data_IF_375580295310
#
_entry.id   IF_375580295310
#
_cell.length_a   1.000
_cell.length_b   1.000
_cell.length_c   1.000
_cell.angle_alpha   90.00
_cell.angle_beta   90.00
_cell.angle_gamma   90.00
#
_symmetry.space_group_name_H-M   'P 1'
#
loop_
_entity.id
_entity.type
_entity.pdbx_description
1 polymer ?
#
# COMPACT_ATOMS: atom_id res chain seq x y z
N UNK A 1 17.80 -34.21 26.52
CA UNK A 1 18.90 -34.28 25.60
C UNK A 1 17.94 -33.22 24.36
N UNK A 2 17.61 -32.20 24.02
CA UNK A 2 16.75 -31.64 23.43
C UNK A 2 17.72 -31.55 22.04
N UNK A 3 17.46 -31.81 20.56
CA UNK A 3 17.82 -31.38 19.49
C UNK A 3 18.65 -30.10 19.01
N UNK A 4 19.99 -30.22 19.03
CA UNK A 4 20.08 -28.67 18.45
C UNK A 4 20.18 -28.84 16.89
N UNK A 5 18.79 -27.62 16.70
CA UNK A 5 18.42 -27.38 15.44
C UNK A 5 19.72 -26.16 14.68
N UNK A 6 20.01 -26.88 13.72
CA UNK A 6 21.70 -26.38 12.73
C UNK A 6 20.90 -24.85 12.52
N UNK A 7 21.36 -23.90 12.53
CA UNK A 7 21.07 -22.44 12.29
C UNK A 7 21.05 -22.13 10.86
N UNK A 8 22.01 -23.33 10.35
CA UNK A 8 21.82 -23.48 8.78
C UNK A 8 20.64 -23.57 7.91
N UNK A 9 20.17 -24.47 9.04
CA UNK A 9 18.67 -25.08 8.06
C UNK A 9 17.65 -24.04 8.37
N UNK A 10 17.41 -23.45 9.54
CA UNK A 10 16.39 -22.14 9.91
C UNK A 10 16.67 -21.05 8.57
N UNK A 11 18.17 -20.73 8.58
CA UNK A 11 18.29 -19.85 7.17
C UNK A 11 17.29 -20.36 5.99
N UNK A 12 17.98 -21.18 5.35
CA UNK A 12 17.40 -22.23 4.25
C UNK A 12 15.58 -22.33 4.03
N UNK A 13 15.06 -22.50 5.11
CA UNK A 13 13.65 -22.42 5.27
C UNK A 13 12.79 -21.21 5.35
N UNK A 14 13.83 -20.24 5.70
CA UNK A 14 13.53 -18.56 5.24
C UNK A 14 13.62 -18.29 4.28
N UNK A 15 14.75 -18.26 3.01
CA UNK A 15 15.07 -18.24 1.83
C UNK A 15 14.13 -19.02 1.00
N UNK A 16 13.91 -20.43 1.12
CA UNK A 16 12.69 -20.99 0.58
C UNK A 16 11.64 -20.21 0.14
N UNK A 17 11.17 -20.10 1.96
CA UNK A 17 9.09 -18.84 2.03
C UNK A 17 10.15 -17.65 1.27
N UNK A 18 10.97 -17.29 1.30
CA UNK A 18 11.12 -15.76 0.62
C UNK A 18 11.25 -15.73 -1.08
N UNK A 19 11.90 -16.90 -1.46
CA UNK A 19 11.41 -17.33 -3.03
C UNK A 19 9.92 -17.68 -3.35
N UNK A 20 9.18 -18.18 -2.17
CA UNK A 20 7.89 -18.39 -2.45
C UNK A 20 7.01 -17.30 -2.82
N UNK A 21 7.82 -16.19 -1.74
CA UNK A 21 7.05 -14.83 -1.45
C UNK A 21 7.70 -13.79 -2.81
N UNK A 22 8.56 -14.42 -3.65
CA UNK A 22 9.33 -13.46 -4.90
C UNK A 22 8.10 -13.99 -5.88
N UNK A 23 7.37 -14.77 -5.97
CA UNK A 23 5.79 -14.70 -6.92
C UNK A 23 5.10 -14.21 -6.02
N UNK A 24 5.02 -14.28 -5.04
CA UNK A 24 3.81 -13.49 -3.98
C UNK A 24 4.25 -11.91 -4.07
N UNK A 25 4.89 -11.12 -5.11
CA UNK A 25 5.06 -9.84 -5.26
C UNK A 25 4.11 -9.21 -6.44
N UNK A 26 4.23 -10.11 -7.43
CA UNK A 26 3.19 -9.84 -8.51
C UNK A 26 1.77 -9.83 -7.58
N UNK A 27 1.66 -10.83 -6.83
CA UNK A 27 0.31 -11.21 -6.52
C UNK A 27 -0.01 -10.43 -5.39
N UNK A 28 0.79 -9.71 -4.62
CA UNK A 28 0.41 -8.18 -3.34
C UNK A 28 -0.28 -7.45 -4.75
N UNK A 29 0.15 -7.00 -5.61
CA UNK A 29 -0.69 -6.49 -6.47
C UNK A 29 -1.81 -6.74 -6.74
N UNK A 30 -1.66 -8.06 -7.13
CA UNK A 30 -3.12 -8.72 -8.21
C UNK A 30 -4.40 -8.73 -6.51
N UNK A 31 -3.17 -9.20 -5.17
CA UNK A 31 -4.40 -10.02 -3.90
C UNK A 31 -5.12 -8.64 -3.59
N UNK A 32 -4.44 -7.34 -3.88
CA UNK A 32 -4.96 -5.88 -3.60
C UNK A 32 -6.01 -6.10 -4.48
N UNK A 33 -6.04 -6.01 -5.67
CA UNK A 33 -6.94 -5.33 -6.92
C UNK A 33 -8.31 -6.67 -6.27
N UNK A 34 -7.77 -7.43 -5.81
CA UNK A 34 -8.97 -8.78 -5.42
C UNK A 34 -9.28 -8.17 -3.98
N UNK A 35 -9.00 -7.59 -3.51
CA UNK A 35 -9.34 -7.65 -1.49
C UNK A 35 -10.82 -6.22 -1.66
N UNK A 36 -10.32 -5.38 -2.68
CA UNK A 36 -11.04 -4.13 -2.91
C UNK A 36 -12.03 -4.51 -3.61
N UNK A 37 -12.39 -5.28 -4.82
CA UNK A 37 -13.32 -5.67 -5.65
C UNK A 37 -14.41 -6.58 -4.92
N UNK A 38 -13.80 -7.73 -3.46
CA UNK A 38 -14.67 -8.06 -3.17
C UNK A 38 -15.21 -7.91 -2.14
N UNK A 39 -14.97 -6.66 -1.27
CA UNK A 39 -15.97 -5.55 -0.58
C UNK A 39 -17.28 -5.49 -1.18
N UNK A 40 -18.06 -5.89 -0.44
CA UNK A 40 -19.38 -5.52 -1.24
C UNK A 40 -19.83 -4.63 -1.81
N UNK A 41 -19.89 -4.65 -3.37
CA UNK A 41 -20.00 -3.24 -3.82
C UNK A 41 -20.81 -2.20 -3.82
N UNK A 42 -21.79 -2.59 -3.35
CA UNK A 42 -23.23 -1.64 -2.67
C UNK A 42 -22.37 -0.52 -1.41
N UNK A 43 -21.60 -1.20 -0.68
CA UNK A 43 -21.10 0.06 0.13
C UNK A 43 -19.97 1.07 -0.21
N UNK A 44 -18.99 0.35 -0.72
CA UNK A 44 -18.19 1.24 -1.43
C UNK A 44 -18.49 2.32 -2.11
N UNK A 45 -19.14 2.07 -3.49
CA UNK A 45 -20.05 3.25 -4.37
C UNK A 45 -20.62 4.14 -3.90
N UNK A 46 -20.78 4.20 -2.34
CA UNK A 46 -21.13 5.57 -1.73
C UNK A 46 -20.20 6.17 -1.27
N UNK A 47 -18.97 5.51 -1.03
CA UNK A 47 -17.91 6.52 -1.12
C UNK A 47 -16.95 7.50 -1.71
N UNK A 48 -17.76 7.57 -2.99
CA UNK A 48 -17.27 8.09 -4.36
C UNK A 48 -16.76 9.48 -3.41
N UNK A 49 -15.84 10.30 -3.32
CA UNK A 49 -15.22 11.43 -3.19
C UNK A 49 -15.45 12.67 -4.39
N UNK A 50 -14.07 12.13 -5.70
CA UNK A 50 -14.24 12.71 -6.66
C UNK A 50 -13.80 11.93 -7.55
N UNK A 51 -14.39 11.63 -8.62
CA UNK A 51 -14.33 10.52 -9.88
C UNK A 51 -13.24 10.70 -10.49
N UNK A 52 -12.49 11.56 -10.79
CA UNK A 52 -11.67 12.51 -11.71
C UNK A 52 -10.60 12.11 -10.78
N UNK A 53 -10.18 12.43 -9.46
CA UNK A 53 -9.22 12.44 -8.74
C UNK A 53 -8.73 10.71 -8.30
N UNK A 54 -9.96 10.44 -8.34
CA UNK A 54 -9.99 8.50 -7.76
C UNK A 54 -9.36 7.85 -9.47
N UNK A 55 -9.82 8.00 -10.18
CA UNK A 55 -9.49 7.64 -11.89
C UNK A 55 -8.18 8.07 -12.22
N UNK A 56 -7.41 9.13 -12.02
CA UNK A 56 -5.97 10.17 -12.06
C UNK A 56 -5.15 8.95 -10.97
N UNK A 57 -5.84 9.10 -9.54
CA UNK A 57 -4.74 8.86 -8.96
C UNK A 57 -4.77 7.38 -9.23
N UNK A 58 -5.76 6.19 -9.45
CA UNK A 58 -5.34 5.12 -9.50
C UNK A 58 -4.53 4.68 -11.27
N UNK A 59 -4.69 5.49 -11.74
CA UNK A 59 -3.96 5.19 -13.35
C UNK A 59 -2.60 6.04 -12.92
N UNK A 60 -2.07 6.86 -12.09
CA UNK A 60 -0.69 7.05 -12.19
C UNK A 60 -0.02 5.71 -11.13
N UNK A 61 -0.55 5.29 -10.15
CA UNK A 61 -0.44 4.08 -9.22
C UNK A 61 -0.06 3.13 -10.52
N UNK A 62 -1.04 2.58 -10.90
CA UNK A 62 -0.71 1.40 -11.98
C UNK A 62 0.40 1.74 -12.99
N UNK A 63 0.18 2.69 -13.80
CA UNK A 63 1.85 3.54 -14.30
C UNK A 63 2.75 2.97 -14.01
N UNK A 64 2.75 3.62 -12.43
CA UNK A 64 4.14 3.50 -11.92
C UNK A 64 4.71 2.10 -11.64
N UNK A 65 3.54 1.32 -11.05
CA UNK A 65 3.48 -0.35 -10.84
C UNK A 65 4.40 -0.64 -12.18
N UNK A 66 3.54 -0.65 -13.69
CA UNK A 66 3.87 -1.43 -14.46
C UNK A 66 5.24 -0.35 -15.00
N UNK A 67 5.40 0.73 -14.65
CA UNK A 67 6.99 0.78 -15.33
C UNK A 67 7.81 0.33 -14.75
N UNK A 68 7.95 0.31 -13.32
CA UNK A 68 9.13 -0.37 -12.29
C UNK A 68 9.05 -1.70 -12.64
N UNK A 69 8.10 -2.33 -13.02
CA UNK A 69 8.16 -4.03 -12.85
C UNK A 69 8.48 -4.67 -14.67
N UNK A 70 8.46 -3.19 -15.57
CA UNK A 70 8.74 -3.61 -17.03
C UNK A 70 10.53 -3.14 -16.90
N UNK A 71 11.36 -2.70 -15.54
CA UNK A 71 12.89 -3.15 -15.78
C UNK A 71 13.85 -3.97 -15.15
N UNK A 72 14.70 -4.11 -15.88
CA UNK A 72 15.76 -5.04 -15.08
C UNK A 72 16.54 -4.46 -13.94
N UNK A 73 16.23 -5.14 -12.42
CA UNK A 73 16.94 -4.58 -11.85
C UNK A 73 18.47 -5.02 -11.96
N UNK A 74 19.17 -3.81 -11.16
CA UNK A 74 20.52 -3.50 -11.65
C UNK A 74 21.32 -4.54 -10.25
N UNK A 75 20.46 -4.48 -8.99
CA UNK A 75 21.13 -4.65 -7.89
C UNK A 75 19.60 -5.03 -7.06
N UNK A 76 20.07 -6.10 -6.25
CA UNK A 76 18.63 -5.84 -4.65
C UNK A 76 19.62 -6.10 -3.85
N UNK A 77 19.59 -5.25 -2.43
CA UNK A 77 20.08 -5.34 -1.36
C UNK A 77 19.13 -5.66 -0.24
N UNK A 78 19.19 -6.74 0.53
CA UNK A 78 18.98 -6.86 1.62
C UNK A 78 18.77 -6.47 3.32
N UNK A 79 18.16 -5.65 3.72
CA UNK A 79 18.53 -5.47 4.99
C UNK A 79 17.49 -6.01 5.93
N UNK A 80 18.51 -6.88 7.10
CA UNK A 80 17.88 -7.38 7.97
C UNK A 80 18.30 -7.48 9.69
N UNK A 81 16.92 -6.98 10.73
CA UNK A 81 17.42 -6.80 11.92
C UNK A 81 16.52 -7.84 12.51
N UNK A 82 17.11 -7.93 14.08
CA UNK A 82 16.08 -8.98 14.82
C UNK A 82 14.87 -8.57 14.29
N UNK A 83 14.04 -7.29 14.19
CA UNK A 83 12.92 -7.13 14.26
C UNK A 83 12.22 -6.89 12.73
N UNK A 84 13.30 -6.35 12.13
CA UNK A 84 12.25 -6.16 10.39
C UNK A 84 13.65 -6.89 8.75
N UNK A 85 12.84 -7.28 7.88
CA UNK A 85 13.41 -7.24 7.04
C UNK A 85 12.71 -6.71 6.19
N UNK A 86 13.54 -5.88 5.34
CA UNK A 86 13.60 -5.04 4.03
C UNK A 86 13.97 -5.51 2.62
N UNK A 87 13.55 -5.60 2.03
CA UNK A 87 14.09 -5.77 0.41
C UNK A 87 14.35 -4.69 -0.42
N UNK A 88 15.19 -4.06 -1.09
CA UNK A 88 15.28 -3.23 -1.44
C UNK A 88 15.93 -3.25 -3.05
N UNK A 89 15.14 -2.59 -4.60
CA UNK A 89 15.96 -3.12 -5.77
C UNK A 89 15.92 -1.63 -6.24
N UNK A 90 17.15 -2.04 -6.81
CA UNK A 90 17.46 -0.44 -7.61
C UNK A 90 18.12 -0.63 -8.91
N UNK A 91 17.81 0.57 -9.93
CA UNK A 91 17.56 0.81 -11.28
C UNK A 91 18.85 2.04 -11.31
N UNK A 92 19.90 2.14 -11.70
CA UNK A 92 20.84 2.78 -12.30
C UNK A 92 21.18 3.53 -10.58
N UNK A 93 21.38 2.31 -10.02
CA UNK A 93 21.91 2.69 -8.42
C UNK A 93 21.16 3.57 -7.37
N UNK A 94 19.89 3.82 -7.96
CA UNK A 94 18.68 4.45 -6.88
C UNK A 94 17.76 3.33 -6.70
N UNK A 95 16.82 2.67 -5.71
CA UNK A 95 16.25 2.25 -4.84
C UNK A 95 14.91 2.73 -5.72
N UNK A 96 13.78 1.75 -6.74
CA UNK A 96 12.68 2.23 -6.99
C UNK A 96 11.70 1.35 -6.88
N UNK A 97 12.09 0.02 -5.99
CA UNK A 97 11.41 -0.93 -5.68
C UNK A 97 11.72 -1.42 -3.71
N UNK A 98 10.57 -1.48 -3.17
CA UNK A 98 11.21 -2.08 -1.56
C UNK A 98 9.86 -2.51 -1.10
N UNK A 99 10.12 -3.75 -0.47
CA UNK A 99 9.25 -4.87 0.40
C UNK A 99 9.70 -4.43 1.75
N UNK A 100 9.26 -4.73 2.79
CA UNK A 100 9.42 -4.30 4.36
C UNK A 100 8.30 -5.00 5.01
N UNK A 101 9.03 -5.73 5.96
CA UNK A 101 8.30 -6.73 6.89
C UNK A 101 8.64 -6.35 8.37
N UNK A 102 7.75 -6.65 8.96
CA UNK A 102 8.01 -6.98 10.57
C UNK A 102 7.87 -8.32 10.96
N UNK A 103 9.24 -8.79 11.30
CA UNK A 103 9.36 -10.43 11.96
C UNK A 103 8.55 -10.62 12.86
N UNK A 104 8.73 -10.10 14.27
CA UNK A 104 7.91 -10.53 15.61
C UNK A 104 6.19 -10.48 15.57
N UNK A 105 6.08 -9.95 14.59
CA UNK A 105 4.39 -9.37 14.68
C UNK A 105 3.92 -9.88 13.35
N UNK A 106 4.69 -10.02 12.52
CA UNK A 106 3.80 -10.88 10.71
C UNK A 106 2.49 -9.95 10.66
N UNK A 107 2.84 -7.96 10.97
CA UNK A 107 2.10 -7.53 10.89
C UNK A 107 1.49 -6.29 10.06
N UNK A 108 2.37 -6.26 8.94
CA UNK A 108 1.80 -5.61 7.59
C UNK A 108 3.29 -5.82 6.90
N UNK A 109 2.94 -6.01 5.33
CA UNK A 109 3.90 -6.09 4.29
C UNK A 109 3.46 -4.49 3.95
N UNK A 110 4.97 -3.69 4.39
CA UNK A 110 4.73 -2.41 3.54
C UNK A 110 5.73 -2.71 2.25
N UNK A 111 5.34 -1.51 1.29
CA UNK A 111 5.96 -1.92 0.09
C UNK A 111 5.87 0.09 -0.96
N UNK A 112 6.73 -0.11 -1.35
CA UNK A 112 6.72 1.27 -2.59
C UNK A 112 7.40 1.02 -3.78
N UNK A 113 6.97 1.46 -5.09
CA UNK A 113 7.15 1.51 -6.38
C UNK A 113 7.50 2.82 -6.79
N UNK A 114 8.85 3.32 -7.15
CA UNK A 114 9.40 4.40 -7.86
C UNK A 114 9.53 4.66 -8.75
N UNK A 115 8.85 5.59 -9.69
CA UNK A 115 9.18 5.65 -11.04
C UNK A 115 10.66 6.23 -11.36
N UNK A 116 11.17 5.57 -11.84
CA UNK A 116 12.34 6.31 -12.75
C UNK A 116 12.28 7.97 -13.44
N UNK A 117 11.36 7.44 -14.57
CA UNK A 117 11.10 9.03 -15.25
C UNK A 117 10.08 9.75 -14.93
N UNK A 118 9.81 9.36 -13.66
CA UNK A 118 8.38 10.68 -13.01
C UNK A 118 8.94 10.62 -11.67
N UNK A 119 8.42 11.61 -10.80
CA UNK A 119 8.36 12.23 -9.23
C UNK A 119 7.67 10.76 -8.49
N UNK A 120 6.79 10.25 -9.17
CA UNK A 120 5.78 9.62 -8.57
C UNK A 120 6.06 8.28 -8.22
N UNK A 121 5.73 8.18 -6.68
CA UNK A 121 5.30 6.75 -6.24
C UNK A 121 4.48 6.32 -5.67
N UNK A 122 3.89 4.86 -6.09
CA UNK A 122 2.71 4.42 -5.57
C UNK A 122 3.18 3.26 -4.47
N UNK A 123 2.55 3.51 -3.28
CA UNK A 123 2.93 3.29 -1.82
C UNK A 123 1.81 2.83 -1.20
N UNK A 124 2.09 1.52 -0.10
CA UNK A 124 1.00 0.58 0.41
C UNK A 124 1.42 -0.18 1.77
N UNK A 125 0.72 -0.52 2.41
CA UNK A 125 0.48 -1.71 3.73
C UNK A 125 -0.47 -2.76 2.98
N UNK A 126 0.17 -3.82 3.29
CA UNK A 126 -1.25 -5.06 3.44
C UNK A 126 -0.96 -5.56 4.82
N UNK A 127 -2.17 -6.25 4.77
CA UNK A 127 -2.58 -6.80 6.12
C UNK A 127 -2.02 -8.33 6.18
N UNK A 128 -1.65 -8.71 7.48
CA UNK A 128 -1.07 -10.04 7.58
C UNK A 128 -2.03 -11.17 7.20
N UNK A 129 -1.20 -12.51 7.11
CA UNK A 129 -2.30 -13.66 6.49
C UNK A 129 -2.52 -14.35 8.12
N UNK A 130 -1.54 -14.22 9.04
CA UNK A 130 -1.27 -15.89 10.23
C UNK A 130 -1.80 -15.06 11.35
N UNK A 131 -1.97 -13.75 11.52
CA UNK A 131 -1.68 -13.09 13.26
C UNK A 131 -3.72 -12.74 13.48
N UNK A 132 -4.42 -13.54 13.49
CA UNK A 132 -5.71 -13.47 14.27
C UNK A 132 -6.25 -12.57 15.51
N UNK A 133 -4.32 -12.85 16.09
CA UNK A 133 -5.45 -11.90 17.09
C UNK A 133 -4.91 -10.62 17.38
N UNK A 134 -4.19 -9.56 16.58
CA UNK A 134 -3.85 -8.68 16.56
C UNK A 134 -5.19 -8.22 15.08
N UNK A 135 -5.78 -8.57 14.14
CA UNK A 135 -6.91 -8.53 13.41
C UNK A 135 -7.87 -8.36 14.25
N UNK A 136 -7.98 -8.84 15.01
CA UNK A 136 -9.30 -9.04 16.34
C UNK A 136 -9.36 -7.67 16.93
N UNK A 137 -7.96 -7.27 17.35
CA UNK A 137 -7.79 -5.59 18.44
C UNK A 137 -7.89 -4.48 17.40
N UNK A 138 -8.49 -4.77 16.63
CA UNK A 138 -8.75 -3.64 15.72
C UNK A 138 -7.20 -2.68 15.04
N UNK A 139 -5.84 -2.57 15.49
CA UNK A 139 -5.06 -1.93 15.32
C UNK A 139 -4.38 -1.87 14.03
N UNK A 140 -4.49 -2.95 13.47
CA UNK A 140 -3.70 -2.98 11.45
C UNK A 140 -4.67 -2.81 10.91
N UNK A 141 -4.48 -1.82 9.86
CA UNK A 141 -4.90 -1.74 8.75
C UNK A 141 -3.90 -2.09 7.13
N UNK A 142 -4.48 -1.82 5.80
CA UNK A 142 -3.88 -1.38 4.91
C UNK A 142 -3.86 0.01 4.59
N UNK A 143 -3.19 0.27 3.81
CA UNK A 143 -2.76 1.59 3.26
C UNK A 143 -2.49 1.24 1.79
N UNK A 144 -2.99 2.32 1.05
CA UNK A 144 -3.08 2.79 -0.10
C UNK A 144 -3.18 4.36 -0.65
N UNK A 145 -1.89 4.52 -1.39
CA UNK A 145 -1.65 6.01 -1.72
C UNK A 145 -0.80 5.93 -2.85
N UNK A 146 -0.79 7.57 -3.10
CA UNK A 146 0.07 7.86 -4.24
C UNK A 146 0.82 9.06 -3.57
N UNK A 147 2.36 9.44 -3.76
CA UNK A 147 3.50 10.01 -3.59
C UNK A 147 3.74 10.97 -4.63
N UNK A 148 3.89 12.78 -4.66
CA UNK A 148 4.44 13.07 -5.67
C UNK A 148 5.58 14.18 -4.97
N UNK A 149 7.03 14.23 -5.39
CA UNK A 149 7.98 14.48 -4.85
C UNK A 149 7.91 14.40 -3.46
N UNK A 150 8.25 12.90 -3.16
CA UNK A 150 7.98 12.61 -1.59
C UNK A 150 6.51 12.75 -0.66
N UNK A 151 5.88 13.64 -1.29
CA UNK A 151 4.75 14.09 -0.73
C UNK A 151 3.16 13.27 -0.99
N UNK A 152 2.62 12.96 -0.15
CA UNK A 152 1.07 12.85 -0.19
C UNK A 152 0.23 13.48 -0.62
N UNK A 153 -0.26 12.69 -2.61
CA UNK A 153 -1.33 13.25 -3.52
C UNK A 153 -2.17 12.33 -3.47
N UNK A 154 -3.33 12.90 -4.00
CA UNK A 154 -4.78 11.89 -4.23
C UNK A 154 -5.39 11.24 -3.99
N UNK A 155 -6.10 10.16 -4.17
CA UNK A 155 -6.76 9.29 -3.15
C UNK A 155 -5.92 8.51 -2.24
N UNK A 156 -6.36 8.44 -0.87
CA UNK A 156 -5.66 7.32 -0.39
C UNK A 156 -6.75 6.69 0.47
N UNK A 157 -6.32 5.06 0.32
CA UNK A 157 -7.37 4.44 1.11
C UNK A 157 -7.28 3.67 2.40
N UNK A 158 -7.99 3.15 3.12
CA UNK A 158 -7.53 2.55 5.09
C UNK A 158 -8.28 1.67 4.59
N UNK A 159 -7.99 0.15 4.87
CA UNK A 159 -9.15 -0.94 5.23
C UNK A 159 -8.57 -1.82 6.55
N UNK A 160 -9.28 -1.71 7.69
CA UNK A 160 -8.87 -2.31 8.85
C UNK A 160 -8.69 -3.50 8.44
N UNK A 161 -7.61 -4.63 9.07
CA UNK A 161 -7.37 -6.26 8.85
C UNK A 161 -8.47 -6.82 9.21
N UNK A 162 -9.15 -6.55 10.26
CA UNK A 162 -10.47 -7.45 10.44
C UNK A 162 -11.90 -6.84 9.31
N UNK A 163 -11.64 -5.95 8.41
CA UNK A 163 -12.34 -5.62 7.22
C UNK A 163 -14.04 -5.21 7.93
N UNK A 164 -13.62 -4.52 9.46
CA UNK A 164 -14.66 -3.13 10.17
C UNK A 164 -14.99 -2.39 9.50
N UNK A 165 -13.98 -1.51 8.99
CA UNK A 165 -14.01 -0.46 8.84
C UNK A 165 -13.29 -0.02 7.19
N UNK A 166 -13.51 0.31 6.50
CA UNK A 166 -12.94 1.31 5.07
C UNK A 166 -13.08 2.01 5.21
N UNK A 167 -11.62 3.43 4.72
CA UNK A 167 -11.28 4.78 5.02
C UNK A 167 -10.89 5.23 3.53
N UNK A 168 -11.33 6.36 3.35
CA UNK A 168 -11.11 6.87 1.55
C UNK A 168 -10.66 8.41 2.07
N UNK A 169 -10.00 8.93 1.21
CA UNK A 169 -9.83 10.51 1.44
C UNK A 169 -8.85 10.73 -0.10
N UNK A 170 -8.63 12.52 0.69
CA UNK A 170 -7.77 12.69 -0.14
C UNK A 170 -6.79 13.55 0.53
N UNK A 171 -5.63 13.32 -0.26
CA UNK A 171 -4.06 14.05 0.08
C UNK A 171 -3.81 15.13 -1.00
N UNK A 172 -3.34 16.08 -0.62
CA UNK A 172 -2.40 17.29 -1.40
C UNK A 172 -1.00 17.79 -0.54
N UNK A 173 0.08 17.75 -1.12
CA UNK A 173 1.15 17.99 -0.24
C UNK A 173 1.52 17.58 0.48
N UNK A 174 0.72 16.32 1.40
CA UNK A 174 1.22 16.08 2.51
C UNK A 174 0.16 16.14 3.02
N UNK A 175 -1.30 17.11 3.01
CA UNK A 175 -1.90 17.45 3.91
C UNK A 175 -3.38 16.68 3.36
N UNK A 176 -4.38 16.00 4.84
CA UNK A 176 -5.33 15.65 4.26
C UNK A 176 -6.51 16.57 3.76
N UNK A 177 -7.20 16.91 2.64
CA UNK A 177 -8.07 17.91 2.49
C UNK A 177 -9.43 17.35 1.95
N UNK A 178 -10.41 18.81 1.96
CA UNK A 178 -11.69 17.83 1.85
C UNK A 178 -12.11 16.91 2.60
N UNK A 179 -13.93 16.25 2.15
CA UNK A 179 -14.07 14.94 3.11
C UNK A 179 -13.69 13.76 2.96
N UNK A 180 -13.32 12.89 4.11
CA UNK A 180 -12.59 12.26 4.44
C UNK A 180 -13.96 10.99 4.72
N UNK A 181 -14.63 10.03 3.99
CA UNK A 181 -15.23 9.07 3.99
C UNK A 181 -14.79 7.69 5.00
N UNK A 182 -15.86 7.63 6.15
CA UNK A 182 -15.42 6.26 6.93
C UNK A 182 -16.60 5.53 6.74
N UNK A 183 -16.45 4.05 6.07
CA UNK A 183 -17.76 3.08 6.09
C UNK A 183 -17.27 1.81 7.36
N UNK A 184 -17.84 1.89 8.46
CA UNK A 184 -18.09 0.77 8.81
C UNK A 184 -18.98 -0.41 8.49
N UNK A 185 -18.19 -1.75 7.79
CA UNK A 185 -18.47 -2.54 7.29
C UNK A 185 -19.61 -3.44 7.59
N UNK A 186 -19.64 -3.49 8.81
CA UNK A 186 -20.84 -4.13 9.56
C UNK A 186 -22.31 -3.75 9.62
N UNK A 187 -22.14 -2.23 9.89
CA UNK A 187 -23.15 -1.30 9.93
C UNK A 187 -23.87 -0.66 8.72
N UNK A 188 -23.03 -0.75 7.98
CA UNK A 188 -23.04 0.04 6.39
C UNK A 188 -22.90 1.69 6.92
N UNK A 189 -23.06 1.93 7.87
CA UNK A 189 -22.81 3.83 8.64
C UNK A 189 -21.73 4.05 7.85
N UNK A 190 -21.73 5.38 7.14
CA UNK A 190 -21.10 6.30 6.56
C UNK A 190 -20.86 7.47 7.36
N UNK A 191 -19.89 7.65 7.97
CA UNK A 191 -19.17 8.82 8.97
C UNK A 191 -18.37 9.50 7.81
N UNK A 192 -18.66 11.16 7.93
CA UNK A 192 -17.64 11.79 7.27
C UNK A 192 -16.97 12.94 8.13
N UNK A 193 -15.57 13.46 7.93
CA UNK A 193 -14.80 14.00 8.65
C UNK A 193 -14.42 14.88 7.53
N UNK A 194 -14.77 16.18 6.88
CA UNK A 194 -14.49 17.66 6.65
C UNK A 194 -12.90 18.03 7.10
N UNK A 195 -11.87 17.71 5.77
CA UNK A 195 -10.60 18.39 6.72
C UNK A 195 -10.27 20.20 6.17
N UNK A 196 -11.34 20.36 5.70
CA UNK A 196 -11.54 21.95 4.91
C UNK A 196 -9.85 21.93 3.76
N UNK A 197 -9.77 22.77 3.56
CA UNK A 197 -9.10 23.25 1.85
C UNK A 197 -9.66 22.79 1.10
N UNK A 198 -10.74 23.40 0.69
CA UNK A 198 -11.13 23.04 -1.13
C UNK A 198 -11.19 23.60 -1.70
N UNK A 199 -9.67 24.83 -1.60
CA UNK A 199 -8.86 25.71 -3.02
C UNK A 199 -8.27 24.43 -2.85
N UNK A 200 -7.39 23.68 -2.33
CA UNK A 200 -6.10 22.78 -2.50
C UNK A 200 -6.79 21.53 -3.44
N UNK A 201 -8.46 21.32 -3.51
CA UNK A 201 -8.81 20.59 -4.06
C UNK A 201 -8.90 20.61 -5.50
N UNK A 202 -9.17 22.29 -5.86
CA UNK A 202 -9.41 23.11 -7.25
C UNK A 202 -7.75 22.64 -7.56
N UNK A 203 -6.96 22.91 -6.76
CA UNK A 203 -5.43 22.82 -7.32
C UNK A 203 -5.20 21.69 -7.81
N UNK A 204 -5.55 20.75 -6.96
CA UNK A 204 -5.30 19.39 -7.37
C UNK A 204 -6.23 18.81 -8.86
N UNK A 205 -6.84 19.15 -8.68
CA UNK A 205 -7.73 18.89 -9.88
C UNK A 205 -7.45 19.52 -11.55
N UNK A 206 -6.52 20.90 -10.90
CA UNK A 206 -5.90 21.50 -12.11
C UNK A 206 -5.02 20.63 -12.36
N UNK A 207 -4.14 19.62 -11.94
CA UNK A 207 -2.92 19.04 -11.71
C UNK A 207 -3.63 17.69 -13.01
N UNK A 208 -4.77 17.02 -12.40
CA UNK A 208 -4.90 16.11 -12.97
C UNK A 208 -5.54 16.44 -14.33
N UNK A 209 -6.02 17.43 -14.73
CA UNK A 209 -6.02 17.63 -16.24
C UNK A 209 -5.10 18.50 -16.87
N UNK A 210 -3.98 19.08 -16.61
CA UNK A 210 -3.20 19.60 -17.02
C UNK A 210 -2.05 18.15 -17.38
N UNK A 211 -1.84 17.00 -17.04
CA UNK A 211 -1.13 16.07 -17.21
C UNK A 211 -1.73 14.92 -17.71
N UNK A 212 -2.80 15.12 -18.41
CA UNK A 212 -3.53 14.14 -19.00
C UNK A 212 -2.91 14.53 -20.74
#
# INVERSE_FOLDING_TARGET
>A
MLPVINKKHLIRLSILIFLASCQSVNEAGDIINTTEKNLNPIGIKNLEINTEIEDWTNNQRIRTIDEVNSLDFDSISTDSTDIYINQFFYFNGVSIKAIGFTKDRSDTVAFYYKSPTTEFMANGETCPIENAELIEKGGLHTYRGLKYKEQHIGIATYLQCDGSTFKKGVYFNGNKIGTWKTLNVQTKEITEKDFGNSQLLDELLLLTRGLR
#
